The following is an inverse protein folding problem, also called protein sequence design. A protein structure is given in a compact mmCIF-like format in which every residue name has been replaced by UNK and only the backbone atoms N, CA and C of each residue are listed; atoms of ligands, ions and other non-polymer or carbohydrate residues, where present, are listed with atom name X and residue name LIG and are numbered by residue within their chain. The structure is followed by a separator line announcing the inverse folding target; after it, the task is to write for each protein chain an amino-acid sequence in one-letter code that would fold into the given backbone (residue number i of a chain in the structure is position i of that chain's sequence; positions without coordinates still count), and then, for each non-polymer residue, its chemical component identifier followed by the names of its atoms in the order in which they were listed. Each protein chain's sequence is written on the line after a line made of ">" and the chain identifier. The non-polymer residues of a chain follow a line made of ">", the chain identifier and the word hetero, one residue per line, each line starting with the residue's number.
data_IF_854942210173
#
_entry.id   IF_854942210173
#
_cell.length_a   1.000
_cell.length_b   1.000
_cell.length_c   1.000
_cell.angle_alpha   90.00
_cell.angle_beta   90.00
_cell.angle_gamma   90.00
#
_symmetry.space_group_name_H-M   'P 1'
#
loop_
_entity.id
_entity.type
_entity.pdbx_description
1 polymer ?
#
# COMPACT_ATOMS: atom_id res chain seq x y z
N UNK A 1 -13.82 -0.73 -11.92
CA UNK A 1 -12.77 -1.02 -10.83
C UNK A 1 -12.82 0.25 -9.96
N UNK A 2 -12.25 1.24 -10.20
CA UNK A 2 -12.54 2.38 -9.11
C UNK A 2 -13.75 2.19 -8.18
N UNK A 3 -15.55 2.34 -9.33
CA UNK A 3 -16.04 2.11 -8.21
C UNK A 3 -16.40 0.90 -7.18
N UNK A 4 -15.84 -0.40 -7.77
CA UNK A 4 -15.46 -0.59 -6.67
C UNK A 4 -14.57 -1.07 -5.73
N UNK A 5 -13.32 -0.44 -5.64
CA UNK A 5 -12.66 -0.36 -5.07
C UNK A 5 -13.16 0.79 -3.54
N UNK A 6 -13.40 1.60 -4.08
CA UNK A 6 -14.73 2.53 -3.32
C UNK A 6 -15.86 2.15 -2.32
N UNK A 7 -16.59 1.24 -2.79
CA UNK A 7 -17.51 0.80 -2.45
C UNK A 7 -16.92 -0.39 -1.15
N UNK A 8 -15.85 -1.23 -1.39
CA UNK A 8 -14.90 -1.93 -0.69
C UNK A 8 -14.39 -1.16 0.49
N UNK A 9 -13.84 0.19 0.01
CA UNK A 9 -13.12 0.44 1.04
C UNK A 9 -13.85 1.24 2.00
N UNK A 10 -15.36 1.67 1.52
CA UNK A 10 -16.13 2.11 2.46
C UNK A 10 -16.62 1.27 3.58
N UNK A 11 -17.26 0.31 2.63
CA UNK A 11 -18.37 -0.83 3.26
C UNK A 11 -17.93 -1.84 3.68
N UNK A 12 -16.56 -1.94 3.68
CA UNK A 12 -16.03 -3.61 3.99
C UNK A 12 -16.56 -4.86 2.99
N UNK A 13 -16.09 -6.01 2.96
CA UNK A 13 -15.96 -6.76 2.37
C UNK A 13 -17.34 -7.63 2.45
N UNK A 14 -18.04 -7.41 3.40
CA UNK A 14 -19.23 -7.91 3.64
C UNK A 14 -20.10 -7.42 3.01
N UNK A 15 -20.66 -5.99 3.34
CA UNK A 15 -21.19 -5.14 3.64
C UNK A 15 -21.81 -4.63 1.73
N UNK A 16 -20.28 -4.78 0.87
CA UNK A 16 -20.61 -4.29 -0.22
C UNK A 16 -21.15 -5.29 -1.35
N UNK A 17 -21.92 -4.91 -1.67
CA UNK A 17 -22.56 -5.05 -3.02
C UNK A 17 -22.37 -4.99 -4.58
N UNK A 18 -22.75 -5.95 -5.37
CA UNK A 18 -22.82 -5.62 -7.01
C UNK A 18 -24.02 -5.00 -7.22
N UNK A 19 -24.67 -4.54 -6.69
CA UNK A 19 -25.65 -3.57 -6.59
C UNK A 19 -25.25 -2.16 -6.30
N UNK A 20 -24.54 -2.44 -5.59
CA UNK A 20 -23.99 -0.72 -4.68
C UNK A 20 -22.71 -0.11 -5.92
N UNK A 21 -22.07 -1.69 -6.47
CA UNK A 21 -21.13 -0.48 -7.06
C UNK A 21 -21.50 -1.15 -8.63
N UNK A 22 -22.91 -1.61 -8.89
CA UNK A 22 -23.03 -1.12 -10.34
C UNK A 22 -23.76 0.16 -10.25
N UNK A 23 -24.61 0.90 -9.17
CA UNK A 23 -24.87 2.51 -8.96
C UNK A 23 -23.46 2.95 -9.22
N UNK A 24 -23.03 3.01 -8.36
CA UNK A 24 -21.65 3.71 -8.37
C UNK A 24 -20.76 3.89 -9.87
N UNK A 25 -20.77 2.73 -10.68
CA UNK A 25 -20.07 2.65 -12.01
C UNK A 25 -20.94 2.88 -12.80
N UNK A 26 -22.43 3.72 -12.72
CA UNK A 26 -23.57 3.99 -13.73
C UNK A 26 -23.53 2.43 -14.64
N UNK A 27 -23.69 1.58 -14.46
CA UNK A 27 -24.36 -0.04 -14.91
C UNK A 27 -24.89 -0.96 -13.85
N UNK A 28 -25.42 -1.33 -15.26
CA UNK A 28 -26.69 -2.11 -14.71
C UNK A 28 -26.41 -3.43 -13.49
N UNK A 29 -26.58 -4.02 -12.54
CA UNK A 29 -26.21 -5.24 -12.10
C UNK A 29 -26.20 -6.06 -13.02
N UNK A 30 -26.78 -6.31 -14.08
CA UNK A 30 -26.51 -7.80 -14.89
C UNK A 30 -25.14 -7.79 -15.69
N UNK A 31 -24.85 -6.42 -15.93
CA UNK A 31 -23.61 -6.06 -16.41
C UNK A 31 -22.51 -6.56 -15.80
N UNK A 32 -22.20 -6.05 -14.35
CA UNK A 32 -21.35 -6.78 -13.58
C UNK A 32 -21.70 -7.95 -13.31
N UNK A 33 -22.58 -8.70 -13.22
CA UNK A 33 -22.66 -10.21 -13.20
C UNK A 33 -22.26 -10.93 -14.52
N UNK A 34 -22.53 -10.30 -15.95
CA UNK A 34 -21.38 -10.83 -16.90
C UNK A 34 -20.24 -10.41 -16.79
N UNK A 35 -19.37 -9.88 -16.12
CA UNK A 35 -18.08 -9.90 -15.84
C UNK A 35 -17.36 -10.76 -14.56
N UNK A 36 -18.06 -10.54 -13.88
CA UNK A 36 -17.82 -11.24 -12.41
C UNK A 36 -18.91 -12.35 -11.86
N UNK A 37 -18.63 -13.72 -12.06
CA UNK A 37 -19.05 -15.01 -11.08
C UNK A 37 -19.76 -14.44 -10.16
N UNK A 38 -18.58 -13.88 -9.12
CA UNK A 38 -18.76 -13.74 -7.26
C UNK A 38 -18.31 -12.37 -7.24
N UNK A 39 -18.62 -12.05 -6.39
CA UNK A 39 -18.16 -10.98 -5.11
C UNK A 39 -16.45 -11.31 -5.04
N UNK A 40 -16.38 -12.59 -4.63
CA UNK A 40 -14.95 -12.95 -4.21
C UNK A 40 -14.29 -12.70 -5.48
N UNK A 41 -14.32 -13.18 -6.60
CA UNK A 41 -13.40 -13.15 -7.98
C UNK A 41 -13.26 -11.60 -7.93
N UNK A 42 -14.72 -10.50 -7.79
CA UNK A 42 -14.24 -9.13 -8.11
C UNK A 42 -13.29 -8.63 -7.19
N UNK A 43 -13.79 -8.86 -5.98
CA UNK A 43 -12.73 -8.67 -4.36
C UNK A 43 -11.26 -8.85 -5.30
N UNK A 44 -10.81 -10.00 -5.01
CA UNK A 44 -9.60 -10.75 -5.69
C UNK A 44 -8.91 -9.58 -6.92
N UNK A 45 -9.93 -9.61 -8.17
CA UNK A 45 -9.63 -8.52 -8.79
C UNK A 45 -9.18 -7.02 -8.93
N UNK A 46 -9.87 -6.59 -7.98
CA UNK A 46 -9.32 -4.97 -7.10
C UNK A 46 -8.55 -4.92 -6.45
N UNK A 47 -8.53 -6.02 -5.90
CA UNK A 47 -7.08 -6.15 -4.86
C UNK A 47 -5.73 -6.39 -5.66
N UNK A 48 -5.71 -7.46 -6.79
CA UNK A 48 -4.28 -7.70 -8.03
C UNK A 48 -4.21 -5.93 -8.52
N UNK A 49 -5.24 -5.44 -9.56
CA UNK A 49 -5.12 -4.31 -9.94
C UNK A 49 -4.70 -3.28 -9.24
N UNK A 50 -5.22 -3.26 -7.62
CA UNK A 50 -4.44 -1.89 -6.68
C UNK A 50 -3.44 -2.19 -6.48
N UNK A 51 -3.04 -3.62 -6.51
CA UNK A 51 -1.22 -4.05 -5.88
C UNK A 51 -0.17 -3.88 -7.14
N UNK A 52 -0.87 -4.21 -8.28
CA UNK A 52 0.01 -4.00 -9.89
C UNK A 52 0.43 -2.56 -10.40
N UNK A 53 -1.08 -1.51 -9.43
CA UNK A 53 -1.38 0.12 -10.04
C UNK A 53 0.00 0.45 -9.13
N UNK A 54 -0.11 0.38 -7.40
CA UNK A 54 0.79 0.58 -6.70
C UNK A 54 2.28 -0.01 -6.70
N UNK A 55 1.63 -0.87 -6.03
CA UNK A 55 3.33 -1.71 -5.30
C UNK A 55 4.17 -1.87 -6.61
N UNK A 56 3.93 -2.69 -8.00
CA UNK A 56 4.94 -2.34 -8.70
C UNK A 56 5.52 -1.03 -9.51
N UNK A 57 4.58 0.10 -9.41
CA UNK A 57 4.90 0.81 -9.75
C UNK A 57 6.30 1.64 -8.51
N UNK A 58 5.52 1.31 -7.64
CA UNK A 58 6.26 1.85 -6.35
C UNK A 58 8.01 1.24 -6.03
N UNK A 59 7.54 -0.14 -6.30
CA UNK A 59 8.99 -0.97 -6.74
C UNK A 59 10.20 -0.42 -7.78
N UNK A 60 9.33 -0.63 -8.61
CA UNK A 60 10.34 0.50 -9.88
C UNK A 60 11.00 1.31 -9.91
N UNK A 61 10.04 2.77 -9.26
CA UNK A 61 10.48 3.84 -8.84
C UNK A 61 11.68 3.71 -7.65
N UNK A 62 11.55 3.33 -6.90
CA UNK A 62 12.66 2.96 -5.78
C UNK A 62 13.40 1.70 -6.40
N UNK A 63 13.38 1.28 -7.37
CA UNK A 63 14.82 0.88 -7.80
C UNK A 63 15.76 1.83 -8.29
N UNK A 64 15.36 2.47 -8.56
CA UNK A 64 16.21 3.98 -9.24
C UNK A 64 17.38 4.69 -8.63
N UNK A 65 16.96 4.66 -7.06
CA UNK A 65 17.10 5.15 -5.78
C UNK A 65 18.33 4.62 -5.46
N UNK A 66 19.52 4.84 -5.31
CA UNK A 66 20.84 4.33 -4.52
C UNK A 66 21.05 4.01 -2.75
N UNK A 67 20.09 4.88 -2.24
CA UNK A 67 20.35 4.96 -0.74
C UNK A 67 19.08 4.26 -0.45
N UNK A 68 18.85 3.56 1.14
CA UNK A 68 18.03 2.86 1.30
C UNK A 68 17.39 4.14 1.32
N UNK A 69 17.50 5.36 1.88
CA UNK A 69 16.53 6.50 2.16
C UNK A 69 15.61 6.96 1.08
N UNK A 70 16.24 7.12 0.04
CA UNK A 70 15.97 7.22 -1.30
C UNK A 70 14.81 6.10 -1.75
N UNK A 71 15.12 4.99 -1.43
CA UNK A 71 14.06 4.20 -1.90
C UNK A 71 12.91 3.75 -1.53
N UNK A 72 13.12 4.24 -0.14
CA UNK A 72 11.77 4.20 1.08
C UNK A 72 11.21 5.44 -0.09
N UNK A 73 11.43 6.50 -0.09
CA UNK A 73 11.02 8.09 -0.29
C UNK A 73 9.97 7.69 -1.56
N UNK A 74 10.84 6.92 -2.88
CA UNK A 74 10.58 6.76 -3.68
C UNK A 74 9.13 5.79 -3.86
N UNK A 75 9.12 5.09 -2.52
CA UNK A 75 8.28 4.01 -2.47
C UNK A 75 7.10 4.86 -1.78
N UNK A 76 6.81 5.66 -0.90
CA UNK A 76 6.00 6.54 -0.08
C UNK A 76 5.74 6.83 -1.16
N UNK A 77 6.36 8.08 -2.22
CA UNK A 77 6.03 8.77 -2.88
C UNK A 77 4.82 8.54 -4.21
N UNK A 78 5.03 7.14 -4.64
CA UNK A 78 4.24 6.36 -5.67
C UNK A 78 2.97 6.15 -5.13
N UNK A 79 2.81 5.37 -3.49
CA UNK A 79 1.62 5.45 -2.78
C UNK A 79 0.48 6.81 -2.52
N UNK A 80 1.48 7.98 -2.18
CA UNK A 80 0.75 9.36 -2.58
C UNK A 80 0.75 9.39 -3.70
N UNK A 81 1.11 9.35 -4.64
CA UNK A 81 0.76 10.02 -6.14
C UNK A 81 -0.32 8.95 -6.33
N UNK A 82 -0.68 7.94 -6.26
CA UNK A 82 -1.71 6.96 -6.68
C UNK A 82 -3.13 7.43 -5.98
N UNK A 83 -2.78 7.74 -4.27
CA UNK A 83 -3.69 8.17 -3.56
C UNK A 83 -4.28 9.66 -4.00
N UNK A 84 -3.37 10.40 -4.71
CA UNK A 84 -3.71 11.71 -4.92
C UNK A 84 -4.98 11.49 -5.97
N UNK A 85 -4.25 10.18 -7.49
CA UNK A 85 -5.29 10.27 -8.55
C UNK A 85 -6.62 9.57 -8.23
N UNK A 86 -6.79 8.36 -7.36
CA UNK A 86 -8.09 7.75 -6.72
C UNK A 86 -7.99 7.63 -4.82
N UNK A 87 -8.62 8.64 -4.70
CA UNK A 87 -8.62 8.61 -2.40
C UNK A 87 -9.48 7.29 -2.05
N UNK A 88 -9.75 6.46 -3.18
CA UNK A 88 -9.63 4.92 -2.16
C UNK A 88 -8.60 3.84 -2.30
N UNK A 89 -7.41 4.35 -2.44
CA UNK A 89 -6.45 3.41 -3.22
C UNK A 89 -5.96 2.97 -1.57
N UNK A 90 -5.26 4.09 -0.45
CA UNK A 90 -4.75 3.83 0.52
C UNK A 90 -5.91 3.12 1.53
N UNK A 91 -6.92 3.50 1.75
CA UNK A 91 -8.14 3.21 2.44
C UNK A 91 -8.47 1.39 1.81
N UNK A 92 -8.53 1.43 0.56
CA UNK A 92 -8.99 0.24 0.14
C UNK A 92 -7.59 -0.87 0.26
N UNK A 93 -6.37 -0.76 0.36
CA UNK A 93 -5.17 -1.41 0.78
C UNK A 93 -5.46 -1.71 2.21
N UNK A 94 -5.30 -0.78 3.31
CA UNK A 94 -5.53 -1.01 4.59
C UNK A 94 -6.46 -1.68 4.89
N UNK A 95 -7.70 -1.65 4.50
CA UNK A 95 -9.53 -2.32 4.54
C UNK A 95 -8.74 -3.80 3.70
N UNK A 96 -8.26 -3.91 3.08
CA UNK A 96 -8.00 -5.63 2.35
C UNK A 96 -7.54 -6.54 3.32
N UNK A 97 -5.90 -5.59 4.07
CA UNK A 97 -5.50 -6.51 5.18
C UNK A 97 -6.52 -7.38 5.92
N UNK A 98 -7.08 -6.04 6.64
CA UNK A 98 -8.25 -6.52 7.70
C UNK A 98 -8.92 -7.28 7.30
N UNK A 99 -9.99 -7.29 5.88
CA UNK A 99 -10.64 -7.95 5.34
C UNK A 99 -10.06 -9.60 5.07
N UNK A 100 -8.52 -10.16 4.74
CA UNK A 100 -8.06 -11.22 4.59
C UNK A 100 -7.45 -11.77 5.84
N UNK A 101 -7.88 -11.00 7.36
CA UNK A 101 -7.56 -11.35 8.53
C UNK A 101 -8.92 -12.03 8.94
N UNK A 102 -9.46 -11.38 8.29
CA UNK A 102 -11.46 -11.50 8.73
C UNK A 102 -12.16 -13.35 7.88
N UNK A 103 -11.84 -13.23 6.66
CA UNK A 103 -12.16 -14.04 5.07
C UNK A 103 -10.74 -14.75 4.88
N UNK A 104 -10.43 -15.86 5.60
CA UNK A 104 -9.09 -16.81 4.85
C UNK A 104 -9.31 -16.21 3.34
N UNK A 105 -10.34 -16.57 2.61
CA UNK A 105 -10.67 -17.04 1.13
C UNK A 105 -10.00 -15.69 0.24
N UNK A 106 -9.72 -14.76 1.08
CA UNK A 106 -9.44 -13.28 0.77
C UNK A 106 -8.33 -13.09 0.54
N UNK A 107 -7.19 -14.30 1.56
CA UNK A 107 -6.08 -13.52 1.77
C UNK A 107 -4.76 -14.07 0.63
N UNK A 108 -4.98 -15.27 -0.37
CA UNK A 108 -4.08 -15.32 -1.27
C UNK A 108 -3.45 -13.92 -2.00
N UNK A 109 -4.19 -13.40 -2.82
CA UNK A 109 -3.69 -12.61 -3.37
C UNK A 109 -2.84 -11.33 -2.55
N UNK A 110 -3.26 -11.29 -1.18
CA UNK A 110 -2.95 -10.07 -0.34
C UNK A 110 -1.53 -10.96 0.21
N UNK A 111 -1.18 -11.57 0.50
CA UNK A 111 -0.12 -12.54 1.40
C UNK A 111 1.00 -12.48 0.04
N UNK A 112 0.88 -12.77 -1.13
CA UNK A 112 1.70 -12.41 -2.25
C UNK A 112 2.13 -11.51 -1.78
N UNK A 113 1.18 -9.96 -2.46
CA UNK A 113 1.79 -8.73 -2.70
C UNK A 113 2.96 -8.16 -0.95
N UNK A 114 2.16 -8.51 -0.01
CA UNK A 114 3.13 -8.22 1.13
C UNK A 114 4.29 -9.06 1.31
N UNK A 115 4.36 -10.09 0.60
CA UNK A 115 5.82 -10.75 0.98
C UNK A 115 6.40 -10.71 -0.01
N UNK A 116 6.33 -10.30 -0.99
CA UNK A 116 6.96 -9.85 -1.80
C UNK A 116 7.55 -8.06 -1.50
N UNK A 117 6.56 -7.42 -0.90
CA UNK A 117 7.17 -6.14 0.04
C UNK A 117 7.63 -5.99 0.64
N UNK A 118 7.81 -7.34 1.60
CA UNK A 118 8.59 -7.96 2.83
C UNK A 118 10.37 -8.47 2.22
N UNK A 119 10.45 -8.85 1.25
CA UNK A 119 11.53 -9.25 0.00
C UNK A 119 11.98 -8.37 -0.38
N UNK A 120 11.27 -7.74 -0.64
CA UNK A 120 11.87 -6.40 -1.18
C UNK A 120 12.94 -5.29 -0.51
N UNK A 121 11.91 -4.86 0.70
CA UNK A 121 12.54 -4.08 1.96
C UNK A 121 13.71 -4.97 2.31
N UNK A 122 13.71 -6.00 2.90
CA UNK A 122 14.97 -6.87 3.47
C UNK A 122 16.25 -6.56 2.47
N UNK A 123 15.80 -6.66 1.13
CA UNK A 123 17.00 -6.73 0.03
C UNK A 123 17.33 -5.46 -0.03
N UNK A 124 16.58 -4.13 0.24
CA UNK A 124 17.11 -2.67 0.12
C UNK A 124 18.01 -2.48 1.34
N UNK A 125 17.53 -3.11 2.57
CA UNK A 125 18.57 -3.21 3.65
C UNK A 125 19.79 -3.86 3.71
N UNK A 126 19.72 -4.90 2.67
CA UNK A 126 20.72 -5.68 2.52
C UNK A 126 22.10 -5.14 1.83
N UNK A 127 21.52 -4.69 0.73
CA UNK A 127 22.00 -3.62 -0.35
C UNK A 127 22.80 -2.45 0.92
N UNK A 128 22.21 -1.59 1.89
CA UNK A 128 22.42 -0.35 1.94
C UNK A 128 23.54 -1.15 3.45
N UNK A 129 23.67 -2.22 3.53
CA UNK A 129 24.44 -2.50 4.66
C UNK A 129 26.14 -3.10 3.37
N UNK A 130 25.89 -3.46 2.32
CA UNK A 130 26.89 -3.69 1.69
C UNK A 130 27.10 -2.86 0.63
N UNK A 131 26.83 -1.80 1.01
CA UNK A 131 27.34 -0.16 0.49
C UNK A 131 27.81 0.16 1.88
N UNK A 132 28.15 -0.34 2.92
CA UNK A 132 28.24 0.54 4.36
C UNK A 132 27.52 1.98 4.76
N UNK A 133 25.95 2.05 3.85
CA UNK A 133 24.69 2.89 4.22
C UNK A 133 24.24 2.90 5.28
N UNK A 134 24.50 1.60 5.85
CA UNK A 134 23.90 1.12 7.10
C UNK A 134 24.53 0.36 7.93
N UNK A 135 24.66 0.24 9.24
CA UNK A 135 25.53 -0.64 10.22
C UNK A 135 25.54 -2.14 9.77
N UNK A 136 26.20 -3.10 9.62
CA UNK A 136 26.68 -4.17 9.67
C UNK A 136 25.32 -5.07 10.62
N UNK A 137 25.27 -4.53 11.95
CA UNK A 137 24.77 -5.30 12.97
C UNK A 137 23.21 -4.71 13.79
N UNK A 138 22.62 -4.28 12.46
CA UNK A 138 21.08 -4.13 12.62
C UNK A 138 20.51 -5.48 12.13
N UNK A 139 19.45 -6.06 13.12
CA UNK A 139 18.90 -7.12 12.58
C UNK A 139 17.76 -6.48 11.83
N UNK A 140 18.17 -7.17 10.14
CA UNK A 140 17.79 -7.08 9.05
C UNK A 140 16.17 -7.28 8.99
N UNK A 141 15.55 -8.77 9.91
CA UNK A 141 14.37 -8.80 10.16
C UNK A 141 13.11 -7.74 10.78
N UNK A 142 13.89 -7.29 12.22
CA UNK A 142 13.53 -6.12 12.84
C UNK A 142 12.85 -4.60 11.95
N UNK A 143 14.54 -4.55 11.76
CA UNK A 143 14.18 -3.40 10.55
C UNK A 143 13.56 -3.19 9.70
N UNK A 144 13.38 -4.24 9.15
CA UNK A 144 12.41 -4.48 7.88
C UNK A 144 10.72 -4.53 8.35
N UNK A 145 10.48 -5.32 9.20
CA UNK A 145 9.22 -4.76 10.03
C UNK A 145 8.81 -3.36 10.68
N UNK A 146 9.67 -3.17 10.79
CA UNK A 146 9.70 -1.65 11.53
C UNK A 146 9.08 -0.86 10.29
N UNK A 147 10.10 -0.67 9.07
CA UNK A 147 9.74 0.14 8.46
C UNK A 147 8.31 -0.19 7.55
N UNK A 148 7.73 -1.74 6.95
CA UNK A 148 6.85 -1.53 7.01
C UNK A 148 5.41 -1.12 7.93
N UNK A 149 5.67 -1.93 9.22
CA UNK A 149 4.82 -1.11 10.21
C UNK A 149 4.43 0.61 10.25
N UNK A 150 5.62 1.59 9.56
CA UNK A 150 5.46 2.66 9.39
C UNK A 150 4.46 2.85 8.28
N UNK A 151 4.79 2.21 7.10
CA UNK A 151 4.07 2.50 5.71
C UNK A 151 2.69 1.58 6.19
N UNK A 152 2.37 0.92 6.95
CA UNK A 152 0.87 0.17 7.25
C UNK A 152 0.15 2.06 7.94
N UNK A 153 1.25 2.57 8.72
CA UNK A 153 0.52 4.07 9.72
C UNK A 153 0.66 5.08 8.42
N UNK A 154 1.42 5.05 7.99
CA UNK A 154 1.24 5.82 6.79
C UNK A 154 0.02 5.61 5.70
N UNK A 155 0.18 4.73 5.57
CA UNK A 155 -1.21 4.14 4.56
C UNK A 155 -2.85 4.48 5.40
N UNK A 156 -2.89 3.77 6.47
CA UNK A 156 -4.09 4.34 7.33
C UNK A 156 -3.83 5.58 7.59
N UNK A 157 -3.19 6.49 8.06
CA UNK A 157 -3.21 7.97 7.94
C UNK A 157 -3.68 8.65 6.57
N UNK A 158 -3.22 7.89 5.09
CA UNK A 158 -4.07 8.60 4.08
C UNK A 158 -5.02 8.36 3.32
N UNK A 159 -5.52 6.96 4.01
CA UNK A 159 -6.51 6.55 4.41
C UNK A 159 -8.02 7.46 4.44
N UNK A 160 -7.71 7.55 6.01
CA UNK A 160 -8.78 7.73 7.15
C UNK A 160 -8.64 8.73 8.05
N UNK A 161 -7.05 9.62 8.01
CA UNK A 161 -7.28 10.42 9.28
C UNK A 161 -6.75 12.00 7.72
N UNK A 162 -5.57 11.92 7.41
CA UNK A 162 -4.81 13.03 6.62
C UNK A 162 -5.69 13.06 5.27
N UNK A 163 -4.93 14.77 5.16
CA UNK A 163 -5.20 15.32 4.00
C UNK A 163 -4.20 15.37 3.16
N UNK A 164 -3.55 15.29 1.77
CA UNK A 164 -2.80 15.28 1.01
C UNK A 164 -1.33 16.02 1.38
N UNK A 165 -1.71 17.30 1.88
CA UNK A 165 -0.61 18.30 2.20
C UNK A 165 0.35 17.67 3.72
N UNK A 166 -0.71 17.17 4.83
CA UNK A 166 -0.25 16.31 6.07
C UNK A 166 0.46 15.43 5.78
N UNK A 167 -0.36 14.33 4.85
CA UNK A 167 0.38 13.35 4.26
C UNK A 167 1.86 13.04 4.00
N UNK A 168 2.03 14.05 2.68
CA UNK A 168 3.31 14.73 2.50
C UNK A 168 4.18 15.20 3.56
N UNK A 169 3.68 16.26 4.39
CA UNK A 169 4.36 16.68 5.64
C UNK A 169 5.21 15.15 6.63
N UNK A 170 4.17 14.30 6.65
CA UNK A 170 4.90 13.64 7.87
C UNK A 170 5.66 12.03 6.84
N UNK A 171 5.45 11.91 5.89
CA UNK A 171 6.40 11.30 5.13
C UNK A 171 7.83 11.86 5.09
N UNK A 172 7.95 12.94 5.14
CA UNK A 172 8.91 14.33 4.86
C UNK A 172 9.68 13.96 6.18
N UNK A 173 8.98 13.75 7.08
CA UNK A 173 9.70 14.04 8.62
C UNK A 173 10.13 12.49 8.83
N UNK A 174 9.13 11.46 8.47
CA UNK A 174 10.12 9.85 8.38
C UNK A 174 11.40 9.82 7.72
N UNK A 175 11.50 10.27 6.66
CA UNK A 175 12.88 10.36 5.76
C UNK A 175 13.29 10.83 6.54
N UNK A 176 13.33 12.24 7.33
CA UNK A 176 14.87 12.89 7.95
C UNK A 176 14.94 11.98 8.98
N UNK A 177 14.44 11.28 9.94
CA UNK A 177 14.50 10.43 10.94
C UNK A 177 15.27 9.21 10.43
N UNK A 178 15.07 8.80 9.47
CA UNK A 178 16.03 7.48 8.69
C UNK A 178 17.36 8.23 8.33
N UNK A 179 17.67 8.92 8.11
CA UNK A 179 18.79 9.78 7.15
C UNK A 179 19.35 10.26 9.07
N UNK A 180 19.05 10.29 10.41
CA UNK A 180 19.43 10.75 10.99
C UNK A 180 19.40 12.06 11.38
N UNK A 181 19.25 12.80 10.38
CA UNK A 181 18.73 14.83 10.51
C UNK A 181 17.79 15.29 11.63
N UNK A 182 16.85 13.98 11.57
CA UNK A 182 16.02 14.94 12.66
C UNK A 182 16.15 15.46 13.72
N UNK A 183 17.18 15.20 14.28
CA UNK A 183 17.61 15.26 15.83
C UNK A 183 18.92 16.25 16.28
N UNK A 184 19.45 16.70 14.78
CA UNK A 184 20.58 17.31 15.13
C UNK A 184 20.15 18.87 14.79
N UNK A 185 20.17 19.14 16.59
CA UNK A 185 20.69 20.64 16.43
C UNK A 185 21.65 21.04 15.78
N UNK A 186 22.10 21.44 14.66
CA UNK A 186 23.71 21.94 14.85
C UNK A 186 24.36 22.72 15.59
#
# INVERSE_FOLDING_TARGET
>A
MRAAREVFSESGYDAATFQAIAIRADLTRPAINHYFASKRLLYQEVVDQTNAWVIEAAVQQSQRERTLAGRIRAFIGAVVQAEGQDRSVAAFMVTAVLEAERHPELAESNHDSQEFTRGYIKAAIRDAIETGEVRSDIDIESAAEMIIAVMWGLGFYAGFVGDDKRLVAITDQFLELLNGNAWHTG
#
